data_IF_734957616999
#
_entry.id   IF_734957616999
#
_cell.length_a   1.000
_cell.length_b   1.000
_cell.length_c   1.000
_cell.angle_alpha   90.00
_cell.angle_beta   90.00
_cell.angle_gamma   90.00
#
_symmetry.space_group_name_H-M   'P 1'
#
loop_
_entity.id
_entity.type
_entity.pdbx_description
1 polymer ?
#
# COMPACT_ATOMS: atom_id res chain seq x y z
N UNK A 1 -6.65 -6.24 11.52
CA UNK A 1 -6.16 -4.96 11.87
C UNK A 1 -6.11 -3.85 11.84
N UNK A 2 -7.13 -2.74 12.19
CA UNK A 2 -8.01 -1.31 11.78
C UNK A 2 -7.13 -0.18 10.89
N UNK A 3 -7.64 -0.39 9.85
CA UNK A 3 -7.08 0.85 9.02
C UNK A 3 -6.85 2.36 9.33
N UNK A 4 -7.87 2.76 10.28
CA UNK A 4 -8.50 3.49 10.72
C UNK A 4 -7.76 4.59 11.85
N UNK A 5 -6.53 3.36 12.59
CA UNK A 5 -5.52 3.76 13.53
C UNK A 5 -4.54 4.57 12.70
N UNK A 6 -4.50 4.58 11.50
CA UNK A 6 -3.23 5.25 11.47
C UNK A 6 -3.62 6.33 10.14
N UNK A 7 -2.31 7.15 9.64
CA UNK A 7 -2.16 8.00 8.55
C UNK A 7 -2.00 7.53 7.55
N UNK A 8 -1.13 6.57 7.36
CA UNK A 8 -0.86 6.03 5.96
C UNK A 8 -0.70 4.54 6.58
N UNK A 9 -1.21 3.43 5.76
CA UNK A 9 -1.51 2.29 5.66
C UNK A 9 -1.33 1.67 4.31
N UNK A 10 -0.63 0.36 3.89
CA UNK A 10 -1.06 -0.48 3.25
C UNK A 10 -1.03 -1.96 3.50
N UNK A 11 -2.54 -2.66 3.52
CA UNK A 11 -2.71 -3.78 4.31
C UNK A 11 -3.27 -4.32 2.98
N UNK A 12 -2.99 -5.95 3.14
CA UNK A 12 -3.61 -6.80 2.11
C UNK A 12 -3.56 -8.28 3.10
N UNK A 13 -4.18 -9.18 3.12
CA UNK A 13 -4.57 -10.34 3.53
C UNK A 13 -4.66 -11.55 2.98
N UNK A 14 -4.12 -11.13 1.77
CA UNK A 14 -4.32 -12.50 -0.06
C UNK A 14 -5.61 -12.31 -0.50
N UNK A 15 -7.14 -11.81 0.29
CA UNK A 15 -8.39 -11.70 -0.45
C UNK A 15 -8.69 -10.64 -0.41
N UNK A 16 -8.64 -9.84 0.80
CA UNK A 16 -9.02 -7.87 0.80
C UNK A 16 -7.91 -7.15 1.74
N UNK A 17 -8.05 -6.09 0.97
CA UNK A 17 -7.21 -4.87 1.73
C UNK A 17 -7.60 -3.48 1.79
N UNK A 18 -7.01 -2.84 2.11
CA UNK A 18 -7.19 -1.52 2.13
C UNK A 18 -5.93 -0.57 1.87
N UNK A 19 -5.91 0.58 1.48
CA UNK A 19 -4.65 1.21 1.05
C UNK A 19 -5.25 2.92 1.87
N UNK A 20 -4.72 3.59 2.20
CA UNK A 20 -4.47 5.05 3.51
C UNK A 20 -3.33 5.77 2.79
N UNK A 21 -3.80 7.13 2.48
CA UNK A 21 -3.21 8.18 2.98
C UNK A 21 -3.75 9.46 3.22
N UNK A 22 -3.60 10.06 4.63
CA UNK A 22 -4.03 10.69 5.19
C UNK A 22 -5.88 10.16 5.66
N UNK A 23 -6.62 11.23 4.54
CA UNK A 23 -7.73 11.10 4.59
C UNK A 23 -8.58 10.30 3.58
N UNK A 24 -7.63 10.14 2.66
CA UNK A 24 -7.83 9.12 1.02
C UNK A 24 -7.93 7.81 1.96
N UNK A 25 -8.72 6.71 1.74
CA UNK A 25 -9.07 5.63 2.02
C UNK A 25 -9.46 4.56 0.76
N UNK A 26 -8.61 4.04 0.07
CA UNK A 26 -9.50 2.64 -1.08
C UNK A 26 -9.39 1.23 0.12
N UNK A 27 -10.50 0.86 -0.30
CA UNK A 27 -10.61 -1.11 -0.50
C UNK A 27 -10.12 -1.41 -1.61
N UNK A 28 -9.25 -2.36 -0.92
CA UNK A 28 -8.31 -3.02 -2.19
C UNK A 28 -9.77 -4.36 -2.61
N UNK A 29 -10.12 -4.90 -3.77
CA UNK A 29 -10.80 -6.04 -4.18
C UNK A 29 -9.85 -6.73 -4.86
N UNK A 30 -8.45 -6.63 -5.04
CA UNK A 30 -7.34 -6.68 -6.14
C UNK A 30 -6.30 -7.37 -4.97
N UNK A 31 -5.37 -7.65 -5.40
CA UNK A 31 -3.88 -7.80 -5.08
C UNK A 31 -3.10 -5.88 -5.32
N UNK A 32 -2.81 -5.20 -4.48
CA UNK A 32 -2.01 -4.20 -4.80
C UNK A 32 -0.27 -4.67 -5.68
N UNK A 33 -0.20 -3.88 -6.26
CA UNK A 33 1.05 -4.10 -7.47
C UNK A 33 1.68 -3.51 -6.55
N UNK A 34 3.24 -3.62 -6.32
CA UNK A 34 4.21 -2.94 -5.43
C UNK A 34 5.38 -2.72 -6.87
N UNK A 35 5.11 -2.16 -7.86
CA UNK A 35 5.51 -1.61 -9.05
C UNK A 35 7.01 -1.50 -8.78
N UNK A 36 7.95 -1.64 -9.22
CA UNK A 36 9.14 -2.07 -9.33
C UNK A 36 10.10 -2.59 -8.16
N UNK A 37 9.18 -3.34 -7.27
CA UNK A 37 9.63 -4.34 -6.91
C UNK A 37 10.32 -5.94 -7.29
N UNK A 38 11.09 -5.79 -6.76
CA UNK A 38 11.88 -7.71 -7.02
C UNK A 38 10.61 -8.21 -6.57
N UNK A 39 10.37 -9.12 -7.26
CA UNK A 39 8.97 -10.56 -6.86
C UNK A 39 8.34 -10.12 -6.40
N UNK A 40 7.77 -8.84 -6.34
CA UNK A 40 5.72 -8.29 -6.20
C UNK A 40 4.78 -9.12 -6.22
N UNK A 41 4.89 -9.84 -7.99
CA UNK A 41 4.15 -10.42 -8.05
C UNK A 41 3.81 -12.29 -7.42
N UNK A 42 4.82 -12.08 -6.60
CA UNK A 42 5.25 -13.47 -5.64
C UNK A 42 4.50 -12.98 -4.03
N UNK A 43 4.24 -11.74 -3.98
CA UNK A 43 3.16 -11.44 -2.13
C UNK A 43 2.31 -11.81 -2.27
N UNK A 44 1.77 -12.73 -1.49
CA UNK A 44 0.64 -13.04 -1.19
C UNK A 44 0.24 -11.87 -0.36
N UNK A 45 1.05 -11.31 1.05
CA UNK A 45 0.08 -10.65 1.76
C UNK A 45 1.11 -9.70 2.23
N UNK A 46 0.37 -8.68 2.59
CA UNK A 46 1.21 -6.99 3.02
C UNK A 46 0.98 -6.27 3.74
N UNK A 47 1.95 -6.19 5.08
CA UNK A 47 1.49 -4.88 5.73
C UNK A 47 2.30 -4.27 6.46
N UNK A 48 1.88 -2.91 6.05
CA UNK A 48 3.13 -1.65 5.82
C UNK A 48 1.91 -0.53 6.40
N UNK A 49 2.69 0.01 7.77
CA UNK A 49 2.36 1.25 8.44
C UNK A 49 3.60 1.95 9.24
N UNK A 50 4.20 2.91 7.87
CA UNK A 50 5.68 3.25 8.83
C UNK A 50 5.04 3.69 10.12
N UNK A 51 4.32 4.29 10.51
CA UNK A 51 3.93 5.21 12.28
C UNK A 51 4.00 4.07 13.41
N UNK A 52 4.19 3.41 12.70
CA UNK A 52 4.87 2.27 13.75
C UNK A 52 5.49 1.28 13.33
N UNK A 53 6.53 1.44 12.54
CA UNK A 53 7.13 0.47 11.98
C UNK A 53 7.24 -0.74 11.62
N UNK A 54 6.11 -0.79 10.79
CA UNK A 54 5.82 -2.22 10.18
C UNK A 54 5.66 -1.66 9.00
N UNK A 55 6.67 -2.93 8.51
CA UNK A 55 6.74 -2.72 6.95
C UNK A 55 6.92 -4.82 6.47
N UNK A 56 6.21 -5.32 6.80
CA UNK A 56 6.66 -6.63 6.27
C UNK A 56 5.60 -7.27 5.30
N UNK A 57 6.28 -8.24 4.60
CA UNK A 57 5.22 -8.72 3.64
C UNK A 57 5.03 -10.61 3.24
N UNK A 58 4.38 -11.28 3.03
CA UNK A 58 4.80 -12.74 3.08
C UNK A 58 4.39 -13.16 1.84
N UNK A 59 5.12 -14.28 1.48
CA UNK A 59 5.00 -15.03 0.38
C UNK A 59 4.92 -15.70 0.17
N UNK A 60 3.82 -16.63 -0.74
CA UNK A 60 3.21 -17.86 -1.08
C UNK A 60 3.44 -18.68 0.17
N UNK A 61 4.71 -19.47 0.04
CA UNK A 61 4.94 -20.57 0.48
C UNK A 61 5.83 -20.01 1.63
N UNK A 62 6.25 -18.81 2.15
CA UNK A 62 6.76 -18.18 3.03
C UNK A 62 6.41 -17.75 4.27
N UNK A 63 7.01 -17.41 5.47
CA UNK A 63 7.01 -16.70 6.48
C UNK A 63 7.16 -15.34 6.36
N UNK A 64 6.62 -14.67 7.36
CA UNK A 64 6.54 -13.06 7.01
C UNK A 64 7.76 -12.85 6.93
N UNK A 65 8.39 -11.72 6.51
CA UNK A 65 9.71 -10.81 6.08
C UNK A 65 9.15 -9.76 5.94
N UNK A 66 10.52 -8.58 6.82
CA UNK A 66 10.06 -7.57 6.58
C UNK A 66 10.29 -7.50 5.17
N UNK A 67 10.01 -5.78 4.72
CA UNK A 67 10.69 -5.25 3.08
C UNK A 67 11.52 -4.69 2.80
N UNK A 68 12.22 -5.38 1.45
CA UNK A 68 13.69 -5.15 0.88
C UNK A 68 13.41 -2.93 1.02
N UNK A 69 14.13 -2.53 0.89
CA UNK A 69 13.88 -1.10 1.08
C UNK A 69 13.25 -0.65 -0.84
N UNK A 70 13.18 -1.44 -1.70
CA UNK A 70 12.37 -1.47 -2.99
C UNK A 70 11.35 -1.76 -2.74
N UNK A 71 10.73 -2.44 -2.21
CA UNK A 71 9.13 -2.89 -1.84
C UNK A 71 8.48 -1.80 -0.86
N UNK A 72 9.46 -1.55 -0.23
CA UNK A 72 8.97 0.12 1.05
C UNK A 72 9.05 1.19 -0.12
N UNK A 73 9.49 1.20 -0.56
CA UNK A 73 9.92 2.48 -1.88
C UNK A 73 8.62 2.29 -2.53
N UNK A 74 8.38 1.11 -3.20
CA UNK A 74 7.28 0.82 -3.71
C UNK A 74 5.93 0.99 -2.82
N UNK A 75 5.47 0.74 -1.94
CA UNK A 75 4.54 0.92 -0.94
C UNK A 75 4.28 2.68 -0.93
N UNK A 76 5.64 3.10 -0.59
CA UNK A 76 5.51 4.40 -0.44
C UNK A 76 4.93 5.37 -1.82
N UNK A 77 5.38 4.94 -3.07
CA UNK A 77 4.96 5.23 -4.49
C UNK A 77 3.65 4.92 -4.84
N UNK A 78 2.70 3.95 -4.17
CA UNK A 78 1.85 3.55 -4.25
C UNK A 78 0.67 4.44 -3.99
N UNK A 79 1.39 4.55 -2.05
CA UNK A 79 0.20 5.58 -0.83
C UNK A 79 0.14 6.69 -1.41
N UNK A 80 1.22 7.09 -2.17
CA UNK A 80 1.68 8.64 -2.93
C UNK A 80 0.66 8.93 -3.86
N UNK A 81 0.49 8.12 -4.84
CA UNK A 81 -0.55 7.91 -6.16
C UNK A 81 -2.04 8.37 -5.71
N UNK A 82 -2.55 8.02 -4.53
CA UNK A 82 -3.75 7.86 -3.79
C UNK A 82 -4.26 9.89 -3.92
N UNK A 83 -3.20 10.41 -3.66
CA UNK A 83 -3.35 11.81 -3.43
C UNK A 83 -3.24 12.53 -4.72
N UNK A 84 -2.50 11.81 -5.65
CA UNK A 84 -2.12 12.94 -7.21
C UNK A 84 -3.04 12.48 -7.90
N UNK A 85 -4.34 11.48 -7.68
CA UNK A 85 -5.03 11.36 -8.35
C UNK A 85 -6.17 12.65 -8.38
N UNK A 86 -6.69 13.25 -6.89
CA UNK A 86 -6.88 13.97 -6.51
C UNK A 86 -6.68 15.67 -6.73
N UNK A 87 -5.43 15.80 -7.04
CA UNK A 87 -4.78 16.99 -7.66
C UNK A 87 -5.15 17.70 -8.87
N UNK A 88 -5.10 16.07 -9.88
CA UNK A 88 -5.47 16.34 -11.24
C UNK A 88 -6.88 16.44 -10.95
N UNK A 89 -8.04 16.09 -10.66
CA UNK A 89 -9.38 16.52 -10.58
C UNK A 89 -9.70 18.03 -10.23
N UNK A 90 -8.73 18.28 -9.03
CA UNK A 90 -8.57 20.28 -8.80
C UNK A 90 -8.27 20.88 -9.82
N UNK A 91 -7.69 20.40 -10.74
CA UNK A 91 -6.66 21.30 -11.65
C UNK A 91 -7.60 21.10 -12.92
N UNK A 92 -8.10 20.12 -12.96
CA UNK A 92 -9.26 20.12 -14.10
C UNK A 92 -10.52 21.16 -14.12
N UNK A 93 -10.82 21.11 -12.94
CA UNK A 93 -12.27 21.75 -12.47
C UNK A 93 -12.05 23.34 -12.08
N UNK A 94 -10.67 23.87 -12.44
CA UNK A 94 -10.62 25.25 -12.20
C UNK A 94 -10.86 26.15 -13.78
N UNK A 95 -11.23 25.49 -14.83
CA UNK A 95 -10.99 26.39 -16.56
C UNK A 95 -12.36 26.37 -17.06
#
# INVERSE_FOLDING_TARGET
MSIALYQMRLYWDGRQGAARNGNDTRILVEPPRLQGAVNAEQLEEIDYAPEVHVAQVREREGDWREMTPDEVAAAEALLASLNASRAEWMTERAA
#
